data_IF_799633997810
#
_entry.id   IF_799633997810
#
_cell.length_a   1.000
_cell.length_b   1.000
_cell.length_c   1.000
_cell.angle_alpha   90.00
_cell.angle_beta   90.00
_cell.angle_gamma   90.00
#
_symmetry.space_group_name_H-M   'P 1'
#
loop_
_entity.id
_entity.type
_entity.pdbx_description
1 polymer ?
#
# COMPACT_ATOMS: atom_id res chain seq x y z
N UNK A 1 3.57 -6.65 4.89
CA UNK A 1 3.10 -7.12 6.42
C UNK A 1 1.61 -6.92 7.19
N UNK A 2 0.94 -7.07 6.31
CA UNK A 2 -0.61 -7.16 6.88
C UNK A 2 -1.15 -8.97 6.48
N UNK A 3 -0.15 -9.54 6.58
CA UNK A 3 -1.27 -10.54 5.80
C UNK A 3 -2.09 -12.36 7.47
N UNK A 4 -1.04 -11.44 8.37
CA UNK A 4 -1.53 -12.85 9.46
C UNK A 4 -2.71 -12.80 10.75
N UNK A 5 -3.63 -11.29 10.39
CA UNK A 5 -4.21 -10.36 12.09
C UNK A 5 -5.44 -10.84 11.55
N UNK A 6 -6.25 -10.93 10.62
CA UNK A 6 -7.49 -11.42 9.97
C UNK A 6 -7.81 -12.82 10.71
N UNK A 7 -7.08 -14.02 10.18
CA UNK A 7 -7.57 -15.34 10.44
C UNK A 7 -7.78 -15.43 11.85
N UNK A 8 -7.45 -14.89 12.96
CA UNK A 8 -6.85 -15.03 13.96
C UNK A 8 -7.69 -14.41 14.50
N UNK A 9 -8.25 -13.49 14.47
CA UNK A 9 -9.86 -12.25 15.09
C UNK A 9 -11.14 -12.99 14.90
N UNK A 10 -11.28 -13.42 13.37
CA UNK A 10 -12.81 -14.12 13.29
C UNK A 10 -12.91 -15.72 13.88
N UNK A 11 -11.66 -15.98 13.33
CA UNK A 11 -11.53 -17.45 14.77
C UNK A 11 -11.56 -17.59 15.67
N UNK A 12 -11.31 -16.69 16.20
CA UNK A 12 -11.45 -16.08 18.10
C UNK A 12 -12.74 -15.63 18.19
N UNK A 13 -13.48 -15.13 17.57
CA UNK A 13 -14.67 -14.84 17.79
C UNK A 13 -16.07 -16.06 17.58
N UNK A 14 -15.88 -16.32 16.83
CA UNK A 14 -16.42 -18.06 16.15
C UNK A 14 -16.26 -18.89 17.54
N UNK A 15 -15.07 -18.79 17.82
CA UNK A 15 -14.51 -19.82 19.23
C UNK A 15 -14.87 -19.07 20.72
N UNK A 16 -15.75 -17.76 20.53
CA UNK A 16 -15.28 -17.11 21.95
C UNK A 16 -16.65 -17.87 22.91
N UNK A 17 -15.95 -18.80 23.72
CA UNK A 17 -17.13 -18.97 24.86
C UNK A 17 -16.96 -18.29 26.12
N UNK A 18 -18.59 -17.76 26.46
CA UNK A 18 -19.47 -19.35 26.67
C UNK A 18 -20.65 -18.96 25.63
N UNK A 19 -20.66 -17.83 24.69
CA UNK A 19 -21.45 -17.42 23.68
C UNK A 19 -20.62 -17.07 22.38
N UNK A 20 -21.17 -18.28 21.22
CA UNK A 20 -20.14 -17.43 19.84
C UNK A 20 -20.68 -16.50 19.40
N UNK A 21 -20.12 -15.30 19.15
CA UNK A 21 -20.11 -14.72 19.03
C UNK A 21 -20.58 -14.20 16.88
N UNK A 22 -20.28 -15.20 16.65
CA UNK A 22 -20.85 -15.50 15.19
C UNK A 22 -21.02 -17.08 15.04
N UNK A 23 -22.05 -16.47 13.94
CA UNK A 23 -22.80 -18.21 12.92
C UNK A 23 -22.78 -19.11 13.77
N UNK A 24 -23.44 -18.69 15.25
CA UNK A 24 -23.81 -19.86 16.42
C UNK A 24 -23.08 -21.17 16.71
N UNK A 25 -21.11 -20.43 16.57
CA UNK A 25 -20.31 -21.36 16.68
C UNK A 25 -20.34 -22.45 15.36
N UNK A 26 -20.91 -22.39 14.25
CA UNK A 26 -20.41 -22.90 13.44
C UNK A 26 -19.54 -22.93 12.50
N UNK A 27 -18.44 -23.71 11.98
CA UNK A 27 -17.56 -23.34 11.03
C UNK A 27 -17.62 -24.18 9.21
N UNK A 28 -17.20 -23.68 8.52
CA UNK A 28 -17.52 -24.41 7.13
C UNK A 28 -15.51 -24.45 6.71
N UNK A 29 -15.71 -25.46 5.88
CA UNK A 29 -14.54 -26.16 5.46
C UNK A 29 -13.75 -24.68 4.42
N UNK A 30 -14.08 -23.69 4.48
CA UNK A 30 -13.83 -22.52 2.87
C UNK A 30 -13.25 -22.22 4.81
N UNK A 31 -13.79 -21.64 5.98
CA UNK A 31 -13.60 -21.04 7.13
C UNK A 31 -12.42 -21.37 7.55
N UNK A 32 -12.01 -22.86 7.59
CA UNK A 32 -10.96 -23.55 8.12
C UNK A 32 -10.10 -23.48 7.08
N UNK A 33 -9.89 -23.26 5.59
CA UNK A 33 -8.58 -22.61 5.23
C UNK A 33 -8.34 -21.96 5.66
N UNK A 34 -6.62 -21.64 5.09
CA UNK A 34 -5.63 -20.32 5.42
C UNK A 34 -6.35 -19.11 4.67
N UNK A 35 -6.95 -19.25 3.73
CA UNK A 35 -7.08 -18.13 2.87
C UNK A 35 -8.99 -17.98 3.08
N UNK A 36 -9.18 -18.99 3.28
CA UNK A 36 -11.18 -18.43 3.45
C UNK A 36 -11.09 -17.34 3.67
N UNK A 37 -11.08 -16.21 4.55
CA UNK A 37 -11.72 -14.70 4.49
C UNK A 37 -10.66 -13.74 3.73
N UNK A 38 -10.22 -13.60 2.61
CA UNK A 38 -9.58 -13.18 1.75
C UNK A 38 -9.75 -11.58 1.38
N UNK A 39 -9.07 -10.73 0.35
CA UNK A 39 -9.47 -9.67 0.28
C UNK A 39 -10.63 -9.35 -0.99
N UNK A 40 -10.61 -10.83 -1.49
CA UNK A 40 -11.83 -10.96 -2.55
C UNK A 40 -13.32 -11.12 -1.49
N UNK A 41 -13.22 -11.83 -1.16
CA UNK A 41 -14.65 -12.04 0.13
C UNK A 41 -14.82 -10.72 0.94
N UNK A 42 -13.39 -9.89 1.30
CA UNK A 42 -13.48 -8.90 1.83
C UNK A 42 -14.43 -7.81 0.43
N UNK A 43 -13.90 -7.54 -0.43
CA UNK A 43 -14.37 -6.71 -1.42
C UNK A 43 -15.64 -7.25 -2.06
N UNK A 44 -15.95 -8.40 -1.60
CA UNK A 44 -17.61 -8.92 -2.29
C UNK A 44 -18.46 -8.48 -1.38
N UNK A 45 -18.66 -8.45 0.23
CA UNK A 45 -19.14 -8.05 1.16
C UNK A 45 -19.36 -6.46 1.04
N UNK A 46 -18.03 -5.67 0.60
CA UNK A 46 -18.46 -4.25 0.83
C UNK A 46 -19.09 -3.63 -0.64
N UNK A 47 -19.24 -4.35 -1.37
CA UNK A 47 -20.07 -4.04 -3.05
C UNK A 47 -21.18 -4.55 -2.57
N UNK A 48 -21.85 -5.81 -1.65
CA UNK A 48 -22.93 -6.15 -1.82
C UNK A 48 -23.26 -4.91 -0.40
N UNK A 49 -22.84 -4.33 0.54
CA UNK A 49 -23.20 -2.97 1.26
C UNK A 49 -23.61 -1.57 0.67
N UNK A 50 -22.52 -1.36 -0.56
CA UNK A 50 -23.30 -0.61 -1.72
C UNK A 50 -24.24 -0.61 -2.66
N UNK A 51 -24.58 -1.98 -2.58
CA UNK A 51 -25.48 -2.01 -4.01
C UNK A 51 -24.99 -1.76 -5.36
N UNK A 52 -26.29 -2.25 -6.03
CA UNK A 52 -25.94 -2.25 -7.61
C UNK A 52 -25.57 -0.89 -8.46
N UNK A 53 -26.17 0.33 -7.38
CA UNK A 53 -26.43 1.34 -8.12
C UNK A 53 -24.63 2.38 -7.35
N UNK A 54 -24.06 1.34 -7.06
CA UNK A 54 -22.70 2.17 -6.68
C UNK A 54 -21.87 1.28 -8.15
N UNK A 55 -21.55 2.88 -8.78
CA UNK A 55 -20.96 2.88 -10.33
C UNK A 55 -20.00 2.41 -9.72
N UNK A 56 -18.85 1.36 -10.26
CA UNK A 56 -17.39 1.14 -10.38
C UNK A 56 -16.79 3.36 -10.69
N UNK A 57 -16.68 3.65 -9.59
CA UNK A 57 -16.05 5.03 -10.02
C UNK A 57 -14.71 4.30 -11.26
N UNK A 58 -15.40 4.97 -12.06
CA UNK A 58 -14.22 5.42 -13.16
C UNK A 58 -14.10 6.29 -13.47
N UNK A 59 -12.69 6.88 -13.37
CA UNK A 59 -11.73 7.99 -13.25
C UNK A 59 -12.78 9.19 -13.84
N UNK A 60 -13.79 9.89 -13.38
CA UNK A 60 -13.77 11.48 -14.00
C UNK A 60 -13.66 12.38 -12.39
N UNK A 61 -12.74 12.97 -12.69
CA UNK A 61 -12.46 14.25 -11.61
C UNK A 61 -13.58 15.40 -11.42
N UNK A 62 -14.24 14.92 -10.25
CA UNK A 62 -15.24 15.74 -9.79
C UNK A 62 -15.09 16.13 -8.51
N UNK A 63 -15.01 17.39 -8.23
CA UNK A 63 -14.99 18.02 -6.57
C UNK A 63 -16.48 18.44 -5.83
N UNK A 64 -16.95 17.43 -5.08
CA UNK A 64 -18.02 17.57 -4.10
C UNK A 64 -17.76 18.67 -3.31
N UNK A 65 -18.74 20.17 -2.98
CA UNK A 65 -19.35 20.97 -2.39
C UNK A 65 -18.05 21.04 -0.94
N UNK A 66 -17.61 21.95 -0.53
CA UNK A 66 -17.11 22.26 0.75
C UNK A 66 -18.31 21.56 2.00
N UNK A 67 -17.50 20.87 2.86
CA UNK A 67 -18.18 20.76 4.13
C UNK A 67 -18.27 21.57 4.84
N UNK A 68 -19.30 21.90 5.39
CA UNK A 68 -19.51 22.79 6.57
C UNK A 68 -19.42 21.81 7.91
N UNK A 69 -19.10 22.55 9.06
CA UNK A 69 -17.99 21.55 9.74
C UNK A 69 -18.86 20.54 10.41
N UNK A 70 -17.83 19.46 10.96
CA UNK A 70 -18.29 18.26 12.06
C UNK A 70 -17.02 18.63 13.24
N UNK A 71 -17.95 18.24 14.31
CA UNK A 71 -16.49 18.45 15.76
C UNK A 71 -15.74 17.54 15.66
N UNK A 72 -15.08 17.46 16.81
CA UNK A 72 -13.82 16.22 16.90
C UNK A 72 -14.62 14.96 17.72
N UNK A 73 -14.50 14.34 16.91
CA UNK A 73 -15.11 12.88 17.54
C UNK A 73 -14.01 12.39 18.52
N UNK A 74 -13.80 12.18 19.94
CA UNK A 74 -12.96 11.67 21.02
C UNK A 74 -12.72 10.06 20.62
N UNK A 75 -11.75 9.75 20.00
CA UNK A 75 -11.79 8.19 19.93
C UNK A 75 -11.23 7.52 20.95
N UNK A 76 -12.52 6.95 21.15
CA UNK A 76 -12.54 5.45 22.06
C UNK A 76 -12.08 4.44 21.81
N UNK A 77 -11.29 3.44 22.84
CA UNK A 77 -10.63 2.10 22.64
C UNK A 77 -12.11 1.49 22.11
N UNK A 78 -12.56 1.27 20.44
CA UNK A 78 -13.47 0.01 20.31
C UNK A 78 -13.01 -1.18 20.49
N UNK A 79 -13.29 -1.73 21.43
CA UNK A 79 -13.30 -3.37 21.78
C UNK A 79 -14.76 -3.82 21.04
N UNK A 80 -14.82 -4.47 20.63
CA UNK A 80 -15.77 -5.41 19.46
C UNK A 80 -16.83 -5.90 20.47
N UNK A 81 -17.66 -4.45 20.65
CA UNK A 81 -19.14 -5.02 21.62
C UNK A 81 -19.64 -5.80 20.76
N UNK A 82 -20.37 -6.60 21.38
CA UNK A 82 -21.33 -7.52 20.48
C UNK A 82 -22.53 -6.79 21.06
N UNK A 83 -23.24 -6.15 19.88
CA UNK A 83 -24.18 -5.30 20.11
C UNK A 83 -25.55 -5.74 20.56
N UNK A 84 -26.09 -5.04 21.74
CA UNK A 84 -26.95 -5.21 22.54
C UNK A 84 -28.23 -5.82 21.60
N UNK A 85 -29.01 -6.24 22.58
CA UNK A 85 -30.39 -7.45 22.00
C UNK A 85 -31.40 -6.70 21.24
N UNK A 86 -31.25 -5.52 21.28
CA UNK A 86 -32.42 -4.20 21.06
C UNK A 86 -31.90 -3.44 19.74
N UNK A 87 -30.23 -3.88 19.12
CA UNK A 87 -29.74 -3.03 17.53
C UNK A 87 -30.18 -3.40 16.69
N UNK A 88 -31.39 -4.32 16.35
CA UNK A 88 -31.98 -4.54 15.08
C UNK A 88 -33.41 -3.52 14.92
N UNK A 89 -33.81 -3.11 16.16
CA UNK A 89 -34.63 -2.16 15.96
C UNK A 89 -34.64 -0.65 15.83
N UNK A 90 -33.35 -0.32 15.78
CA UNK A 90 -32.55 1.07 15.47
C UNK A 90 -32.11 0.44 14.15
N UNK A 91 -32.51 -0.23 12.96
CA UNK A 91 -32.07 -0.24 11.85
C UNK A 91 -33.01 0.09 11.14
N UNK A 92 -33.00 1.40 10.21
CA UNK A 92 -33.86 1.54 9.06
C UNK A 92 -33.47 0.46 7.80
N UNK A 93 -34.93 0.89 6.78
CA UNK A 93 -35.31 0.09 6.49
C UNK A 93 -34.22 -0.41 5.37
N UNK A 94 -33.07 0.71 4.56
CA UNK A 94 -32.46 0.45 3.65
C UNK A 94 -31.21 -0.46 4.54
N UNK A 95 -30.71 0.16 5.36
CA UNK A 95 -29.48 -0.48 6.16
C UNK A 95 -29.98 -2.21 6.39
N UNK A 96 -31.37 -2.55 6.66
CA UNK A 96 -31.74 -3.76 6.92
C UNK A 96 -31.75 -4.25 5.44
N UNK A 97 -32.02 -3.93 4.56
CA UNK A 97 -31.59 -4.31 3.20
C UNK A 97 -31.04 -4.62 2.28
N UNK A 98 -29.33 -3.74 2.68
CA UNK A 98 -27.81 -3.61 2.77
C UNK A 98 -27.57 -4.84 3.69
N UNK A 99 -27.98 -5.17 4.83
CA UNK A 99 -27.73 -6.09 5.99
C UNK A 99 -28.50 -7.60 5.25
N UNK A 100 -29.30 -7.33 4.34
CA UNK A 100 -29.71 -8.88 3.96
C UNK A 100 -28.82 -9.36 2.21
N UNK A 101 -28.72 -8.31 1.33
CA UNK A 101 -27.44 -8.53 1.02
C UNK A 101 -26.42 -8.58 1.20
N UNK A 102 -25.63 -8.42 1.89
CA UNK A 102 -24.55 -8.86 3.03
C UNK A 102 -24.61 -10.45 3.12
N UNK A 103 -25.57 -10.35 3.72
CA UNK A 103 -25.83 -12.16 4.16
C UNK A 103 -25.69 -12.84 3.23
N UNK A 104 -26.44 -12.49 2.33
CA UNK A 104 -26.32 -13.94 1.23
C UNK A 104 -25.05 -14.12 0.45
N UNK A 105 -24.05 -12.77 0.45
CA UNK A 105 -23.09 -12.94 0.13
C UNK A 105 -21.99 -13.27 1.28
N UNK A 106 -22.03 -13.59 2.24
CA UNK A 106 -21.26 -13.91 3.74
C UNK A 106 -21.58 -15.92 3.69
N UNK A 107 -23.12 -16.18 2.95
CA UNK A 107 -23.69 -17.53 2.69
C UNK A 107 -22.89 -18.02 2.09
N UNK A 108 -22.83 -17.04 0.50
CA UNK A 108 -22.78 -17.44 -0.98
C UNK A 108 -20.48 -17.90 -0.76
N UNK A 109 -20.39 -17.24 -0.21
CA UNK A 109 -17.89 -17.27 -0.18
C UNK A 109 -18.02 -17.86 1.15
N UNK A 110 -19.29 -18.21 2.64
CA UNK A 110 -18.20 -18.80 3.44
C UNK A 110 -18.67 -20.10 3.36
N UNK A 111 -19.87 -20.73 2.37
CA UNK A 111 -20.45 -21.89 2.46
C UNK A 111 -21.21 -22.37 3.69
N UNK A 112 -21.70 -21.19 4.47
CA UNK A 112 -22.34 -21.22 5.51
C UNK A 112 -24.10 -21.62 5.26
N UNK A 113 -24.73 -22.59 6.09
CA UNK A 113 -26.19 -22.75 5.76
C UNK A 113 -26.69 -21.47 5.97
N UNK A 114 -27.74 -21.37 5.37
CA UNK A 114 -28.80 -19.58 5.99
C UNK A 114 -28.98 -19.79 7.11
N UNK A 115 -29.71 -20.91 7.75
CA UNK A 115 -30.05 -20.87 8.75
C UNK A 115 -28.87 -20.58 10.33
N UNK A 116 -27.64 -20.47 9.61
CA UNK A 116 -26.57 -20.46 10.59
C UNK A 116 -26.12 -18.65 10.95
N UNK A 117 -26.57 -18.02 9.42
CA UNK A 117 -26.28 -16.78 9.34
C UNK A 117 -26.95 -15.96 9.25
N UNK A 118 -26.85 -15.17 11.02
CA UNK A 118 -27.83 -13.86 11.07
C UNK A 118 -27.65 -12.56 10.40
N UNK A 119 -28.40 -11.92 10.68
CA UNK A 119 -28.34 -10.16 10.23
C UNK A 119 -27.70 -9.96 11.14
N UNK A 120 -27.10 -10.63 12.36
CA UNK A 120 -26.33 -9.36 13.25
C UNK A 120 -25.23 -10.11 12.97
N UNK A 121 -24.64 -11.43 12.32
CA UNK A 121 -23.11 -12.25 11.70
C UNK A 121 -22.94 -11.18 10.69
N UNK A 122 -24.24 -10.66 9.78
CA UNK A 122 -23.29 -10.00 8.02
C UNK A 122 -23.21 -8.28 9.16
N UNK A 123 -23.56 -8.19 9.93
CA UNK A 123 -23.65 -6.19 10.89
C UNK A 123 -22.08 -6.91 11.16
N UNK A 124 -21.84 -8.19 11.85
CA UNK A 124 -20.06 -8.00 12.64
C UNK A 124 -19.36 -8.29 11.31
N UNK A 125 -19.33 -9.27 10.84
CA UNK A 125 -18.07 -9.35 9.21
C UNK A 125 -18.61 -8.25 8.62
N UNK A 126 -19.64 -7.35 8.22
CA UNK A 126 -19.31 -6.14 7.87
C UNK A 126 -18.13 -5.47 8.38
N UNK A 127 -18.32 -4.66 9.59
CA UNK A 127 -17.78 -4.05 10.41
C UNK A 127 -16.54 -4.33 10.33
N UNK A 128 -16.04 -5.54 10.42
CA UNK A 128 -14.46 -6.41 11.06
C UNK A 128 -13.70 -5.81 9.50
N UNK A 129 -14.49 -6.41 8.40
CA UNK A 129 -14.07 -6.22 6.89
C UNK A 129 -13.24 -4.66 6.72
N UNK A 130 -14.46 -3.84 6.80
CA UNK A 130 -14.36 -2.29 6.64
C UNK A 130 -13.29 -2.14 8.20
N UNK A 131 -13.29 -2.35 9.02
CA UNK A 131 -12.23 -1.57 9.75
C UNK A 131 -10.73 -2.25 9.72
N UNK A 132 -10.44 -3.45 9.03
CA UNK A 132 -9.77 -3.71 8.26
C UNK A 132 -8.86 -2.73 7.26
N UNK A 133 -9.82 -2.81 6.13
CA UNK A 133 -9.42 -2.21 4.94
C UNK A 133 -9.21 -0.20 4.97
N UNK A 134 -10.13 0.42 6.66
CA UNK A 134 -9.59 1.63 6.43
C UNK A 134 -8.62 1.75 7.15
N UNK A 135 -7.96 0.83 7.82
CA UNK A 135 -6.91 0.17 8.80
C UNK A 135 -5.75 0.26 7.70
N UNK A 136 -6.11 -0.46 6.35
CA UNK A 136 -4.76 -0.51 5.55
C UNK A 136 -4.56 0.63 5.03
N UNK A 137 -5.99 1.47 4.31
CA UNK A 137 -5.64 2.60 4.12
C UNK A 137 -5.06 3.25 4.34
N UNK A 138 -5.34 3.54 5.63
CA UNK A 138 -4.79 4.51 6.57
C UNK A 138 -3.36 4.42 6.89
N UNK A 139 -2.72 3.10 6.89
CA UNK A 139 -1.10 2.75 6.95
C UNK A 139 -0.53 2.92 5.25
N UNK A 140 -1.70 3.17 4.35
CA UNK A 140 -0.82 2.89 3.22
C UNK A 140 -0.71 4.77 2.60
N UNK A 141 -1.30 5.61 2.93
CA UNK A 141 -1.60 6.54 3.01
C UNK A 141 -0.45 7.47 4.09
N UNK A 142 0.13 6.90 4.99
CA UNK A 142 0.89 7.22 5.63
C UNK A 142 1.95 6.92 5.46
N UNK A 143 2.76 5.86 4.47
CA UNK A 143 3.49 5.83 3.79
C UNK A 143 4.06 6.93 2.86
N UNK A 144 2.81 7.19 1.71
CA UNK A 144 2.87 8.20 0.42
C UNK A 144 3.18 9.44 1.50
N UNK A 145 2.96 9.87 2.36
CA UNK A 145 2.59 10.78 2.92
C UNK A 145 3.98 10.91 3.75
N UNK A 146 4.80 10.48 3.74
CA UNK A 146 6.25 9.90 4.63
C UNK A 146 7.02 10.13 3.10
N UNK A 147 7.11 9.62 2.41
CA UNK A 147 7.86 9.87 1.21
C UNK A 147 7.22 11.12 0.20
N UNK A 148 6.57 12.07 0.65
CA UNK A 148 5.66 13.29 0.00
C UNK A 148 6.93 14.33 1.14
N UNK A 149 6.72 13.99 2.32
CA UNK A 149 7.50 15.14 3.19
C UNK A 149 9.12 14.77 2.63
N UNK A 150 9.18 13.42 2.76
CA UNK A 150 10.98 13.14 2.63
C UNK A 150 11.59 13.85 1.47
N UNK A 151 10.55 13.96 0.64
CA UNK A 151 11.28 14.61 -0.94
C UNK A 151 10.71 16.24 -0.79
N UNK A 152 10.27 17.05 0.12
CA UNK A 152 9.78 18.30 0.42
C UNK A 152 9.01 18.70 -0.35
N UNK A 153 7.90 17.64 -0.51
CA UNK A 153 6.74 18.16 -1.63
C UNK A 153 5.46 18.11 -0.72
N UNK A 154 5.16 17.71 0.90
CA UNK A 154 4.30 18.20 1.77
C UNK A 154 4.85 18.32 3.14
N UNK A 155 4.31 19.11 4.13
CA UNK A 155 4.59 19.25 5.43
C UNK A 155 3.10 18.57 5.83
N UNK A 156 3.65 17.30 7.60
CA UNK A 156 2.75 17.03 8.34
C UNK A 156 1.32 18.35 9.01
N UNK A 157 0.91 18.21 9.08
CA UNK A 157 -0.33 18.82 9.19
C UNK A 157 -1.07 19.85 8.66
N UNK A 158 -0.91 19.89 7.46
CA UNK A 158 -1.32 20.40 6.41
C UNK A 158 -0.81 21.92 5.81
N UNK A 159 0.22 22.13 6.72
CA UNK A 159 0.84 23.44 6.11
C UNK A 159 1.43 23.65 4.77
N UNK A 160 1.55 24.30 4.05
CA UNK A 160 1.58 24.94 2.91
C UNK A 160 2.97 24.30 2.33
N UNK A 161 3.61 23.23 1.49
CA UNK A 161 4.86 22.91 0.91
C UNK A 161 5.67 24.48 0.66
N UNK A 162 6.90 24.16 0.41
CA UNK A 162 7.21 25.44 0.12
C UNK A 162 7.27 25.19 -1.15
N UNK A 163 7.46 27.17 -1.82
CA UNK A 163 6.88 26.83 -3.22
C UNK A 163 8.28 26.05 -4.35
N UNK A 164 7.41 25.52 -5.35
CA UNK A 164 8.17 24.43 -5.93
C UNK A 164 9.19 25.44 -6.56
N UNK A 165 10.56 24.94 -6.28
CA UNK A 165 11.53 25.50 -7.07
C UNK A 165 11.41 26.40 -8.34
N UNK A 166 10.17 25.89 -9.11
CA UNK A 166 10.74 26.60 -10.59
C UNK A 166 8.87 27.11 -11.20
N UNK A 167 8.06 27.43 -10.03
CA UNK A 167 6.78 28.12 -10.22
C UNK A 167 6.01 27.17 -10.98
N UNK A 168 6.08 26.06 -11.08
CA UNK A 168 4.95 25.68 -11.64
C UNK A 168 4.07 24.45 -10.30
N UNK A 169 3.05 24.09 -10.19
CA UNK A 169 2.20 23.65 -9.17
C UNK A 169 2.16 22.39 -9.75
N UNK A 170 3.25 21.84 -8.99
CA UNK A 170 3.81 20.48 -9.27
C UNK A 170 2.74 19.56 -8.78
N UNK A 171 2.09 18.74 -9.58
CA UNK A 171 1.38 17.65 -9.77
C UNK A 171 2.53 16.44 -9.18
N UNK A 172 1.49 15.55 -8.28
CA UNK A 172 2.71 14.21 -7.84
C UNK A 172 1.90 13.13 -7.96
N UNK A 173 2.29 12.53 -8.94
CA UNK A 173 2.20 11.24 -9.56
C UNK A 173 2.21 10.02 -8.28
N UNK A 174 1.63 9.14 -7.80
CA UNK A 174 1.29 8.53 -7.40
C UNK A 174 1.00 6.93 -8.25
N UNK A 175 1.95 5.85 -8.74
CA UNK A 175 1.63 4.63 -9.33
C UNK A 175 1.31 3.85 -8.64
N UNK A 176 0.13 3.19 -8.68
CA UNK A 176 -0.20 2.04 -7.71
C UNK A 176 -0.46 0.49 -8.13
N UNK A 177 -0.50 -0.47 -7.66
CA UNK A 177 -0.55 -1.90 -8.31
C UNK A 177 -1.52 -2.08 -7.94
N UNK A 178 -2.54 -2.77 -9.28
CA UNK A 178 -3.52 -3.55 -9.85
C UNK A 178 -4.59 -4.16 -9.05
N UNK A 179 -3.55 -5.20 -8.05
CA UNK A 179 -4.64 -5.95 -7.38
C UNK A 179 -5.56 -5.63 -5.76
N UNK A 180 -5.24 -4.51 -5.57
CA UNK A 180 -6.14 -4.33 -4.22
C UNK A 180 -7.26 -2.70 -4.49
N UNK A 181 -6.33 -2.33 -5.55
CA UNK A 181 -7.13 -0.76 -5.45
C UNK A 181 -8.35 -1.13 -7.20
N UNK A 182 -7.89 -2.24 -7.57
CA UNK A 182 -9.39 -2.18 -9.18
C UNK A 182 -10.39 -3.02 -8.43
N UNK A 183 -9.96 -3.98 -7.53
CA UNK A 183 -11.02 -4.43 -7.33
C UNK A 183 -11.69 -4.48 -5.46
N UNK A 184 -10.89 -3.42 -4.45
CA UNK A 184 -11.84 -3.25 -3.39
C UNK A 184 -12.56 -1.81 -3.85
N UNK A 185 -13.22 -1.55 -3.49
CA UNK A 185 -14.41 -0.01 -3.51
C UNK A 185 -13.93 0.49 -2.69
N UNK A 186 -13.98 1.99 -2.60
CA UNK A 186 -13.64 3.18 -2.11
C UNK A 186 -12.34 2.71 -1.46
N UNK A 187 -11.41 2.15 -1.43
CA UNK A 187 -10.43 1.91 -1.04
C UNK A 187 -9.16 3.34 -1.71
N UNK A 188 -9.24 4.00 -2.47
CA UNK A 188 -8.74 5.04 -3.00
C UNK A 188 -9.16 6.31 -2.23
N UNK A 189 -10.64 6.45 -1.92
CA UNK A 189 -11.41 7.30 -1.10
C UNK A 189 -10.74 7.07 0.04
N UNK A 190 -10.83 6.09 0.81
CA UNK A 190 -10.34 6.05 1.88
C UNK A 190 -8.77 6.67 2.64
N UNK A 191 -7.83 6.45 1.87
CA UNK A 191 -6.74 6.29 1.60
C UNK A 191 -6.60 8.09 1.39
N UNK A 192 -7.27 8.69 0.23
CA UNK A 192 -7.37 10.22 0.30
C UNK A 192 -8.02 10.87 1.73
N UNK A 193 -9.02 10.27 2.19
CA UNK A 193 -9.43 11.06 3.82
C UNK A 193 -7.89 10.16 4.50
N UNK A 194 -7.44 9.52 4.76
CA UNK A 194 -5.76 9.23 5.26
C UNK A 194 -5.08 10.78 5.03
N UNK A 195 -4.83 10.53 3.96
CA UNK A 195 -3.67 11.28 3.24
C UNK A 195 -4.10 12.93 3.84
N UNK A 196 -6.07 13.45 3.13
CA UNK A 196 -5.58 15.03 3.65
C UNK A 196 -5.36 15.22 5.40
N UNK A 197 -6.05 14.06 6.28
CA UNK A 197 -5.47 14.12 7.72
C UNK A 197 -4.02 14.57 8.06
N UNK A 198 -3.34 13.78 6.92
CA UNK A 198 -2.21 13.81 7.44
C UNK A 198 -1.36 15.15 6.52
N UNK A 199 -1.35 15.54 5.51
CA UNK A 199 -0.82 16.34 4.63
C UNK A 199 -1.65 17.85 4.19
N UNK A 200 -3.33 17.89 4.68
CA UNK A 200 -4.04 18.91 4.48
C UNK A 200 -4.77 18.70 2.93
N UNK A 201 -5.67 19.37 2.94
CA UNK A 201 -6.24 19.54 1.57
C UNK A 201 -6.13 19.47 0.53
N UNK A 202 -5.08 20.60 0.26
CA UNK A 202 -4.73 21.42 -0.58
C UNK A 202 -3.49 20.58 -1.08
N UNK A 203 -2.80 19.95 -0.03
CA UNK A 203 -1.51 19.20 -0.65
C UNK A 203 -2.22 17.73 -1.54
N UNK A 204 -3.45 17.27 -0.76
CA UNK A 204 -3.77 15.75 -1.68
C UNK A 204 -4.50 16.39 -2.75
N UNK A 205 -5.64 17.32 -3.00
CA UNK A 205 -5.24 17.67 -4.59
C UNK A 205 -4.44 17.76 -5.34
N UNK A 206 -3.12 17.97 -5.18
CA UNK A 206 -1.77 17.51 -6.05
C UNK A 206 -1.82 16.12 -6.20
N UNK A 207 -2.26 15.19 -5.52
CA UNK A 207 -1.89 13.75 -5.75
C UNK A 207 -2.42 13.52 -6.56
N UNK A 208 -1.80 12.45 -7.98
CA UNK A 208 -2.57 11.85 -9.07
C UNK A 208 -2.07 10.56 -8.60
N UNK A 209 -3.14 9.40 -8.19
CA UNK A 209 -3.09 8.38 -8.30
C UNK A 209 -4.19 7.35 -9.42
N UNK A 210 -2.97 6.84 -9.66
CA UNK A 210 -3.70 5.76 -10.99
C UNK A 210 -2.86 4.72 -11.15
N UNK A 211 -3.17 4.02 -11.61
CA UNK A 211 -3.52 2.78 -11.82
C UNK A 211 -1.35 2.44 -13.24
N UNK A 212 -0.99 1.39 -12.06
CA UNK A 212 0.32 0.78 -13.17
C UNK A 212 -0.21 0.02 -13.85
N UNK A 213 -0.40 -0.40 -15.05
CA UNK A 213 -0.37 -1.08 -15.89
C UNK A 213 0.42 -2.60 -15.93
N UNK A 214 1.62 -2.28 -15.91
CA UNK A 214 2.38 -3.25 -16.04
C UNK A 214 3.92 -2.70 -15.01
N UNK A 215 3.64 -2.37 -13.88
CA UNK A 215 4.76 -1.72 -13.21
C UNK A 215 6.50 -2.43 -12.83
N UNK A 216 6.07 -3.86 -12.65
CA UNK A 216 6.97 -4.98 -12.24
C UNK A 216 7.78 -5.40 -13.37
N UNK A 217 7.17 -5.25 -14.73
CA UNK A 217 7.96 -5.93 -16.13
C UNK A 217 8.38 -4.77 -16.52
N UNK A 218 7.59 -3.35 -16.76
CA UNK A 218 8.35 -2.45 -17.47
C UNK A 218 9.48 -1.79 -16.49
N UNK A 219 9.06 -1.28 -15.27
CA UNK A 219 9.72 -1.10 -14.32
C UNK A 219 11.15 -1.51 -14.63
N UNK A 220 11.63 -2.51 -14.42
CA UNK A 220 12.83 -4.02 -14.15
C UNK A 220 13.38 -3.52 -15.77
N UNK A 221 12.69 -3.10 -16.68
CA UNK A 221 13.34 -3.23 -18.19
C UNK A 221 13.93 -1.92 -18.50
N UNK A 222 13.11 -0.82 -17.43
CA UNK A 222 14.03 0.53 -17.62
C UNK A 222 14.81 0.81 -16.87
N UNK A 223 15.10 0.41 -15.66
CA UNK A 223 15.89 -0.03 -14.51
C UNK A 223 17.39 -0.95 -15.06
N UNK A 224 17.26 -1.89 -16.16
CA UNK A 224 18.28 -2.23 -16.83
C UNK A 224 19.00 -1.09 -17.99
N UNK A 225 17.48 -1.03 -18.48
CA UNK A 225 18.35 0.30 -19.95
C UNK A 225 18.78 1.01 -19.16
N UNK A 226 18.70 1.69 -18.06
CA UNK A 226 19.60 2.92 -17.29
C UNK A 226 20.75 2.26 -16.31
N UNK A 227 21.04 1.24 -16.23
CA UNK A 227 22.09 0.58 -16.13
C UNK A 227 23.46 0.19 -16.87
N UNK A 228 22.42 0.44 -18.01
CA UNK A 228 23.53 -0.36 -19.53
C UNK A 228 23.90 0.94 -20.03
N UNK A 229 23.00 2.10 -19.85
CA UNK A 229 23.37 3.79 -19.91
C UNK A 229 24.93 4.31 -19.35
N UNK A 230 24.68 3.63 -17.95
CA UNK A 230 25.02 4.47 -17.45
C UNK A 230 26.97 3.71 -17.47
N UNK A 231 26.74 2.21 -17.93
CA UNK A 231 28.08 1.68 -17.70
C UNK A 231 28.33 2.17 -19.27
N UNK A 232 27.73 2.32 -20.06
CA UNK A 232 28.45 2.90 -21.43
C UNK A 232 29.08 3.99 -21.55
N UNK A 233 28.32 4.95 -20.59
CA UNK A 233 28.69 6.40 -20.15
C UNK A 233 30.53 6.35 -19.32
N UNK A 234 30.13 5.34 -18.50
CA UNK A 234 31.46 5.07 -17.96
C UNK A 234 32.59 4.70 -18.78
N UNK A 235 32.27 3.77 -19.84
CA UNK A 235 33.50 2.99 -20.50
C UNK A 235 33.92 4.35 -21.42
N UNK A 236 33.08 5.22 -21.52
CA UNK A 236 33.50 6.53 -22.64
C UNK A 236 34.47 7.20 -21.94
N UNK A 237 34.02 7.40 -20.67
CA UNK A 237 35.30 8.31 -19.95
C UNK A 237 36.46 8.00 -19.48
N UNK A 238 36.45 6.48 -19.23
CA UNK A 238 37.71 6.06 -19.14
C UNK A 238 38.31 6.07 -20.57
N UNK A 239 38.11 5.37 -21.82
CA UNK A 239 38.85 5.80 -22.98
C UNK A 239 39.53 7.42 -23.17
N UNK A 240 38.77 8.48 -22.60
CA UNK A 240 38.96 9.98 -22.78
C UNK A 240 39.96 9.88 -21.60
N UNK A 241 40.59 9.62 -20.98
CA UNK A 241 41.43 9.92 -19.42
C UNK A 241 42.54 9.35 -19.86
N UNK A 242 43.29 8.46 -21.44
CA UNK A 242 44.36 7.99 -21.17
C UNK A 242 45.36 9.03 -21.37
N UNK A 243 46.39 9.23 -20.87
CA UNK A 243 47.47 9.78 -21.05
C UNK A 243 48.09 9.78 -21.94
N UNK A 244 48.38 10.88 -22.93
CA UNK A 244 49.03 10.96 -23.75
C UNK A 244 50.59 10.17 -23.71
N UNK A 245 50.77 8.98 -24.80
CA UNK A 245 52.25 8.79 -24.44
C UNK A 245 53.43 10.18 -24.17
N UNK A 246 53.58 9.98 -23.01
CA UNK A 246 55.46 11.04 -23.32
C UNK A 246 55.98 10.11 -23.71
N UNK A 247 56.79 10.66 -24.94
CA UNK A 247 57.87 10.32 -25.66
C UNK A 247 59.13 10.18 -24.76
N UNK A 248 59.46 8.90 -24.66
CA UNK A 248 60.97 8.82 -24.22
C UNK A 248 62.27 8.88 -24.88
N UNK A 249 63.16 9.75 -24.37
CA UNK A 249 63.78 10.25 -25.28
C UNK A 249 65.01 9.37 -25.14
N UNK A 250 65.63 8.45 -26.40
CA UNK A 250 66.50 7.46 -26.24
C UNK A 250 68.10 8.36 -26.25
N UNK A 251 68.65 8.17 -25.12
CA UNK A 251 69.64 8.69 -24.95
C UNK A 251 70.26 7.99 -23.70
N UNK A 252 70.71 6.90 -23.85
CA UNK A 252 71.97 6.52 -22.47
C UNK A 252 73.11 5.66 -23.33
N UNK A 253 74.10 6.58 -23.32
CA UNK A 253 75.25 6.06 -23.79
C UNK A 253 76.19 5.21 -23.23
N UNK A 254 76.82 4.21 -23.65
CA UNK A 254 77.80 3.13 -23.09
C UNK A 254 78.81 4.29 -22.47
N UNK A 255 78.84 3.67 -20.86
CA UNK A 255 80.16 4.14 -19.92
C UNK A 255 80.52 2.83 -19.27
N UNK A 256 81.23 1.93 -19.79
CA UNK A 256 82.02 0.51 -18.78
C UNK A 256 82.85 1.45 -18.02
N UNK A 257 83.34 0.62 -16.33
CA UNK A 257 84.69 0.36 -16.22
C UNK A 257 84.48 -0.89 -15.67
N UNK A 258 85.43 -1.72 -15.76
CA UNK A 258 86.20 -2.17 -15.35
C UNK A 258 86.53 -3.19 -13.66
N UNK A 259 86.12 -4.37 -13.79
CA UNK A 259 86.47 -4.94 -13.32
C UNK A 259 87.63 -4.92 -12.00
N UNK A 260 87.10 -5.38 -10.45
CA UNK A 260 87.52 -5.76 -9.08
C UNK A 260 87.64 -6.62 -8.86
N UNK A 261 88.12 -7.96 -8.49
CA UNK A 261 88.15 -9.14 -8.37
C UNK A 261 87.57 -9.08 -6.62
N UNK A 262 87.23 -10.59 -6.38
CA UNK A 262 86.65 -11.59 -5.35
C UNK A 262 86.73 -11.02 -4.00
N UNK A 263 85.33 -11.63 -3.50
CA UNK A 263 85.86 -12.49 -2.48
C UNK A 263 84.48 -13.10 -1.64
N UNK A 264 84.26 -14.19 -2.04
CA UNK A 264 83.47 -14.99 -1.20
C UNK A 264 83.54 -15.37 0.40
N UNK A 265 82.49 -15.33 0.93
CA UNK A 265 82.71 -16.35 2.01
C UNK A 265 81.38 -17.09 2.20
N UNK A 266 81.68 -18.50 1.94
CA UNK A 266 80.81 -19.53 2.26
C UNK A 266 80.37 -19.55 4.13
N UNK A 267 79.31 -20.37 4.79
CA UNK A 267 78.98 -20.42 6.01
C UNK A 267 77.73 -19.84 6.64
N UNK A 268 76.80 -20.64 6.61
CA UNK A 268 76.86 -21.43 7.11
C UNK A 268 75.07 -21.89 7.12
#
# INVERSE_FOLDING_TARGET
MIQSVLPGKLSAVIDASPKPALFGGRSSDVLNTHYGLDTAVMSHVERAWEGPDAAPETEETTTPPPAEGEEEETVEHESISTPSPCWESALNALERDQLKRVRQKVIDELGLPAEAVSLQDAAIVRQVMAAVARRAAKLSAVAIAATMVQTERAVLGGEAPPPAKDGEETRIGVAVDRSLIEHYPNFIRLMRESLRVLIGEETEQRVDIDLAKDGSGVGAALCALQAVKQAELRGKQVLSEQPEAEDIPEDLSEDTPEDVSEDVPDDD
#
